data_IF_543006449119
#
_entry.id   IF_543006449119
#
_cell.length_a   1.000
_cell.length_b   1.000
_cell.length_c   1.000
_cell.angle_alpha   90.00
_cell.angle_beta   90.00
_cell.angle_gamma   90.00
#
_symmetry.space_group_name_H-M   'P 1'
#
loop_
_entity.id
_entity.type
_entity.pdbx_description
1 polymer ?
#
# COMPACT_ATOMS: atom_id res chain seq x y z
N UNK A 1 8.01 48.21 29.15
CA UNK A 1 6.53 47.40 28.98
C UNK A 1 6.73 46.68 29.95
N UNK A 2 5.80 46.14 30.93
CA UNK A 2 5.59 45.40 31.68
C UNK A 2 4.84 44.05 30.92
N UNK A 3 5.38 43.25 30.45
CA UNK A 3 4.31 42.03 30.12
C UNK A 3 4.42 40.98 31.38
N UNK A 4 2.91 41.03 31.64
CA UNK A 4 2.55 39.80 32.34
C UNK A 4 2.46 38.61 32.45
N UNK A 5 3.25 37.82 32.19
CA UNK A 5 3.46 36.35 32.28
C UNK A 5 2.86 35.57 32.92
N UNK A 6 1.74 34.49 32.53
CA UNK A 6 1.02 33.87 33.48
C UNK A 6 1.22 32.02 32.95
N UNK A 7 1.18 31.23 33.39
CA UNK A 7 0.67 29.94 33.47
C UNK A 7 -0.64 28.96 33.49
N UNK A 8 -1.11 28.39 32.56
CA UNK A 8 -1.91 27.51 32.71
C UNK A 8 -1.88 26.14 33.55
N UNK A 9 -2.87 25.41 34.72
CA UNK A 9 -2.57 24.29 35.01
C UNK A 9 -3.82 23.63 35.10
N UNK A 10 -4.28 22.45 34.22
CA UNK A 10 -2.67 21.50 33.91
C UNK A 10 -2.42 22.90 32.39
N UNK A 11 -1.26 21.99 31.68
CA UNK A 11 -0.72 22.23 30.26
C UNK A 11 -1.66 21.84 29.33
N UNK A 12 -1.93 22.12 27.88
CA UNK A 12 -2.53 21.61 27.01
C UNK A 12 -1.40 20.84 26.55
N UNK A 13 -1.92 19.76 25.72
CA UNK A 13 -1.25 18.43 24.98
C UNK A 13 -1.07 18.71 23.77
N UNK A 14 -0.50 20.17 23.61
CA UNK A 14 -0.23 20.63 22.60
C UNK A 14 1.41 20.13 22.02
N UNK A 15 1.57 19.57 20.43
CA UNK A 15 2.63 19.42 19.70
C UNK A 15 2.77 19.76 18.97
N UNK A 16 4.63 20.76 18.64
CA UNK A 16 4.62 21.45 17.53
C UNK A 16 5.29 19.83 16.47
N UNK A 17 4.59 20.98 15.06
CA UNK A 17 4.86 19.90 13.78
C UNK A 17 5.39 21.32 12.82
N UNK A 18 6.67 20.50 12.24
CA UNK A 18 7.41 20.94 11.49
C UNK A 18 6.41 21.03 9.74
N UNK A 19 5.87 21.96 8.73
CA UNK A 19 5.63 22.36 8.07
C UNK A 19 6.28 22.70 7.09
N UNK A 20 6.63 21.36 6.00
CA UNK A 20 7.11 21.80 4.70
C UNK A 20 6.37 23.06 3.82
N UNK A 21 7.09 23.62 2.86
CA UNK A 21 6.21 24.52 2.23
C UNK A 21 5.07 23.87 1.65
N UNK A 22 5.36 22.50 0.60
CA UNK A 22 4.11 21.82 0.07
C UNK A 22 2.51 21.71 1.02
N UNK A 23 3.56 21.19 2.29
CA UNK A 23 1.95 21.04 3.08
C UNK A 23 1.43 22.67 3.67
N UNK A 24 2.49 23.58 3.80
CA UNK A 24 1.79 25.07 4.52
C UNK A 24 0.76 25.45 3.47
N UNK A 25 1.43 25.30 1.83
CA UNK A 25 0.63 25.57 0.77
C UNK A 25 -1.17 25.10 0.79
N UNK A 26 -0.84 23.52 0.97
CA UNK A 26 -2.17 22.92 1.14
C UNK A 26 -3.05 23.36 2.23
N UNK A 27 -2.24 23.27 3.42
CA UNK A 27 -3.55 23.59 4.63
C UNK A 27 -4.19 25.32 4.26
N UNK A 28 -3.03 26.21 3.65
CA UNK A 28 -3.49 27.26 3.61
C UNK A 28 -4.54 27.62 2.29
N UNK A 29 -4.95 26.60 1.28
CA UNK A 29 -5.56 26.54 0.27
C UNK A 29 -7.14 26.83 0.76
N UNK A 30 -8.00 27.08 -0.29
CA UNK A 30 -9.30 27.83 -0.04
C UNK A 30 -10.08 26.18 0.14
N UNK A 31 -9.21 25.22 0.09
CA UNK A 31 -10.14 23.59 0.09
C UNK A 31 -9.04 22.51 0.38
N UNK A 32 -8.47 23.15 1.53
CA UNK A 32 -7.30 22.05 2.93
C UNK A 32 -8.10 20.91 2.77
N UNK A 33 -6.75 20.13 2.60
CA UNK A 33 -7.64 18.21 2.05
C UNK A 33 -7.63 17.84 3.45
N UNK A 34 -7.81 17.03 3.92
CA UNK A 34 -8.01 16.03 5.14
C UNK A 34 -6.39 15.31 5.48
N UNK A 35 -5.71 15.63 6.56
CA UNK A 35 -5.05 15.09 6.98
C UNK A 35 -4.93 14.21 7.93
N UNK A 36 -4.05 12.61 7.41
CA UNK A 36 -4.31 11.20 8.59
C UNK A 36 -2.84 10.96 9.28
N UNK A 37 -2.93 10.66 10.26
CA UNK A 37 -1.99 10.09 10.99
C UNK A 37 -2.19 8.36 10.57
N UNK A 38 -1.21 7.74 10.16
CA UNK A 38 -1.39 6.36 10.02
C UNK A 38 -0.40 5.51 10.47
N UNK A 39 -0.15 4.55 11.11
CA UNK A 39 0.84 3.65 11.71
C UNK A 39 0.40 2.22 11.39
N UNK A 40 1.55 1.06 11.14
CA UNK A 40 1.16 -0.25 10.53
C UNK A 40 0.33 -0.56 12.20
N UNK A 41 -0.35 -1.43 11.73
CA UNK A 41 -1.22 -2.04 13.31
C UNK A 41 0.17 -3.06 14.18
N UNK A 42 -0.20 -2.30 15.21
CA UNK A 42 1.15 -3.41 16.42
C UNK A 42 0.95 -4.46 15.74
N UNK A 43 2.33 -5.23 15.79
CA UNK A 43 2.09 -6.72 15.70
C UNK A 43 1.78 -7.46 17.02
N UNK A 44 0.52 -8.31 17.03
CA UNK A 44 0.16 -9.13 17.90
C UNK A 44 1.26 -10.01 18.03
N UNK A 45 1.76 -9.61 19.14
CA UNK A 45 2.52 -10.56 20.15
C UNK A 45 2.20 -11.85 19.62
N UNK A 46 2.42 -12.81 19.07
CA UNK A 46 1.83 -13.98 18.83
C UNK A 46 1.98 -15.16 19.56
N UNK A 47 1.41 -14.64 20.91
CA UNK A 47 1.88 -16.11 21.94
C UNK A 47 1.26 -17.34 21.22
N UNK A 48 2.14 -18.05 20.62
CA UNK A 48 2.37 -19.44 20.78
C UNK A 48 1.51 -20.20 21.19
N UNK A 49 0.19 -20.53 21.27
CA UNK A 49 -0.31 -21.66 22.01
C UNK A 49 0.66 -22.92 21.87
N UNK A 50 1.27 -22.85 22.72
CA UNK A 50 2.00 -24.11 22.46
C UNK A 50 1.53 -25.77 23.17
N UNK A 51 0.59 -26.22 22.27
CA UNK A 51 -0.33 -27.79 22.12
C UNK A 51 0.81 -28.20 22.90
N UNK A 52 0.57 -28.94 24.55
CA UNK A 52 0.73 -29.39 25.63
C UNK A 52 1.54 -31.07 24.77
N UNK A 53 2.68 -31.34 24.48
CA UNK A 53 3.00 -32.62 24.25
C UNK A 53 4.18 -33.00 25.74
N UNK A 54 3.71 -33.76 26.63
CA UNK A 54 4.74 -34.35 27.37
C UNK A 54 5.56 -35.42 27.08
N UNK A 55 7.47 -34.45 27.15
CA UNK A 55 8.51 -35.50 27.22
C UNK A 55 9.69 -34.41 28.41
N UNK A 56 9.70 -35.31 29.72
CA UNK A 56 10.70 -35.44 30.68
C UNK A 56 12.21 -34.91 30.47
N UNK A 57 12.19 -34.17 31.62
CA UNK A 57 13.86 -33.44 31.95
C UNK A 57 15.27 -34.26 31.57
N UNK A 58 16.35 -33.44 30.70
CA UNK A 58 17.36 -33.51 31.56
C UNK A 58 18.41 -32.20 31.37
N UNK A 59 18.53 -31.78 32.74
CA UNK A 59 19.58 -30.57 32.68
C UNK A 59 20.96 -30.23 32.22
N UNK A 60 21.38 -28.97 31.52
CA UNK A 60 22.63 -28.61 32.18
C UNK A 60 23.04 -27.20 31.84
N UNK A 61 23.00 -26.64 32.87
CA UNK A 61 23.43 -24.94 33.06
C UNK A 61 24.77 -25.04 32.75
N UNK A 62 24.72 -23.29 31.84
CA UNK A 62 25.79 -22.78 31.63
C UNK A 62 25.61 -20.99 31.32
N UNK A 63 25.88 -20.81 32.68
CA UNK A 63 26.42 -19.34 32.41
C UNK A 63 27.23 -18.50 31.79
N UNK A 64 27.08 -17.40 31.00
CA UNK A 64 27.97 -16.52 30.42
C UNK A 64 27.23 -14.90 30.11
N UNK A 65 28.11 -13.87 30.87
CA UNK A 65 27.42 -12.58 30.92
C UNK A 65 28.75 -11.80 30.24
N UNK A 66 28.02 -11.49 28.76
CA UNK A 66 28.42 -10.70 27.90
C UNK A 66 27.87 -9.85 27.52
N UNK A 67 28.24 -8.25 28.19
CA UNK A 67 27.92 -6.84 27.96
C UNK A 67 28.74 -6.42 26.65
N UNK A 68 27.64 -6.50 25.39
CA UNK A 68 28.36 -5.51 24.23
C UNK A 68 27.07 -4.39 23.84
N UNK A 69 28.37 -3.27 23.14
CA UNK A 69 27.02 -1.83 22.60
C UNK A 69 26.31 -1.85 21.66
N UNK A 70 25.14 -1.20 21.82
CA UNK A 70 24.24 -0.76 20.88
C UNK A 70 24.87 -0.33 19.59
N UNK A 71 24.51 -0.71 18.75
CA UNK A 71 24.81 -0.51 17.11
C UNK A 71 23.23 -1.26 16.69
N UNK A 72 22.54 -0.76 16.79
CA UNK A 72 20.88 -1.20 16.51
C UNK A 72 20.71 -0.71 14.82
N UNK A 73 20.88 -1.39 14.08
CA UNK A 73 20.06 -1.41 12.52
C UNK A 73 18.87 -1.70 13.18
N UNK A 74 17.83 -0.72 12.95
CA UNK A 74 16.63 -0.59 13.24
C UNK A 74 15.70 -1.75 12.04
N UNK A 75 15.30 -2.68 12.43
CA UNK A 75 14.45 -3.82 11.80
C UNK A 75 13.38 -2.82 11.05
N UNK A 76 12.89 -2.80 10.21
CA UNK A 76 11.53 -1.82 9.38
C UNK A 76 10.56 -2.82 9.80
N UNK A 77 9.72 -2.02 10.96
CA UNK A 77 8.96 -3.11 12.07
C UNK A 77 8.49 -2.49 13.15
N UNK A 78 9.18 -1.41 14.08
CA UNK A 78 8.92 -0.99 15.01
C UNK A 78 8.58 0.70 14.93
N UNK A 79 6.91 0.65 15.40
CA UNK A 79 6.54 1.81 15.68
C UNK A 79 6.65 3.35 15.17
N UNK A 80 6.47 3.25 13.72
CA UNK A 80 6.46 4.66 12.75
C UNK A 80 5.23 4.98 12.71
N UNK A 81 4.99 6.25 12.93
CA UNK A 81 3.64 7.31 12.16
C UNK A 81 4.07 8.15 10.96
N UNK A 82 3.24 8.10 9.77
CA UNK A 82 3.41 8.49 8.89
C UNK A 82 2.24 9.85 9.03
N UNK A 83 2.67 10.87 8.29
CA UNK A 83 1.58 11.57 7.97
C UNK A 83 1.32 11.53 5.98
N UNK A 84 -0.17 11.29 5.91
CA UNK A 84 -0.66 10.97 5.06
C UNK A 84 -1.30 12.18 4.63
N UNK A 85 -1.49 13.03 3.08
CA UNK A 85 -2.33 13.66 2.04
C UNK A 85 -3.38 12.71 1.39
N UNK A 86 -3.72 13.05 0.63
CA UNK A 86 -4.97 12.18 -0.35
C UNK A 86 -4.02 11.50 -1.20
N UNK A 87 -2.77 12.25 -1.49
CA UNK A 87 -1.92 11.91 -2.40
C UNK A 87 -0.76 11.26 -2.54
N UNK A 88 -0.25 11.48 -1.15
CA UNK A 88 1.29 11.15 -1.20
C UNK A 88 1.94 10.80 0.90
N UNK A 89 2.76 10.68 1.22
CA UNK A 89 2.91 10.16 2.25
C UNK A 89 4.27 11.33 2.99
N UNK A 90 4.08 11.45 4.23
CA UNK A 90 5.31 11.80 4.73
C UNK A 90 5.82 11.06 5.80
N UNK A 91 7.27 10.87 6.33
CA UNK A 91 7.63 10.66 7.88
C UNK A 91 7.63 11.14 8.41
N UNK A 92 7.16 10.42 9.88
CA UNK A 92 7.18 11.98 11.05
C UNK A 92 8.43 10.89 12.00
N UNK A 93 9.80 12.40 12.42
CA UNK A 93 10.44 12.19 13.49
C UNK A 93 10.02 12.99 14.71
N UNK A 94 10.06 12.49 15.63
CA UNK A 94 10.71 13.60 16.74
C UNK A 94 11.81 13.81 16.66
N UNK A 95 11.96 15.18 17.22
CA UNK A 95 13.29 15.75 17.49
C UNK A 95 13.24 16.09 18.83
N UNK A 96 14.09 15.97 19.81
CA UNK A 96 14.03 16.47 21.23
C UNK A 96 14.27 17.66 21.48
N UNK A 97 14.12 18.52 22.34
CA UNK A 97 15.22 20.13 22.21
C UNK A 97 15.56 19.99 23.84
N UNK A 98 16.59 20.48 24.16
CA UNK A 98 17.09 20.82 25.73
C UNK A 98 16.64 22.13 26.09
N UNK A 99 16.13 22.91 24.77
CA UNK A 99 15.80 24.17 25.21
C UNK A 99 14.00 23.99 25.39
N UNK A 100 13.76 24.99 26.35
CA UNK A 100 12.70 25.22 26.94
C UNK A 100 11.75 26.34 26.15
N UNK A 101 11.19 25.49 24.87
CA UNK A 101 9.73 25.73 24.49
C UNK A 101 8.80 26.31 25.27
N UNK A 102 8.04 27.72 25.43
CA UNK A 102 7.07 27.71 25.67
C UNK A 102 5.76 28.15 24.72
N UNK A 103 4.69 27.41 24.60
CA UNK A 103 3.55 28.40 23.64
C UNK A 103 2.84 28.79 24.33
N UNK A 104 3.32 30.34 23.77
CA UNK A 104 1.67 31.65 25.01
C UNK A 104 0.76 31.61 24.28
N UNK A 105 -0.10 32.14 24.72
CA UNK A 105 -1.33 32.91 24.16
C UNK A 105 -1.87 33.95 24.48
N UNK A 106 -1.85 35.09 24.03
CA UNK A 106 -2.60 36.49 24.31
C UNK A 106 -3.75 36.36 25.18
N UNK A 107 -3.74 36.95 26.15
CA UNK A 107 -5.13 37.14 26.88
C UNK A 107 -6.24 37.92 26.13
N UNK A 108 -6.96 37.18 25.35
CA UNK A 108 -8.07 38.30 25.01
C UNK A 108 -9.02 39.13 25.78
N UNK A 109 -9.70 40.55 25.62
CA UNK A 109 -10.34 41.67 26.39
C UNK A 109 -11.67 40.09 27.36
N UNK A 110 -12.02 39.09 26.53
CA UNK A 110 -13.31 38.33 27.10
C UNK A 110 -12.80 37.85 28.55
N UNK A 111 -11.30 37.27 28.47
CA UNK A 111 -11.06 36.78 29.65
C UNK A 111 -10.45 37.61 30.80
N UNK A 112 -10.92 39.15 30.29
CA UNK A 112 -10.03 40.29 31.20
C UNK A 112 -11.84 40.32 32.14
N UNK A 113 -12.90 39.96 31.82
CA UNK A 113 -14.18 40.30 32.56
C UNK A 113 -14.87 39.13 33.72
N UNK A 114 -13.73 37.87 33.86
CA UNK A 114 -14.14 36.79 34.88
C UNK A 114 -13.36 36.60 35.64
N UNK A 115 -12.38 37.42 35.79
CA UNK A 115 -11.27 37.55 36.42
C UNK A 115 -11.30 39.16 37.77
N UNK A 116 -12.84 39.58 37.88
CA UNK A 116 -12.77 40.37 38.70
C UNK A 116 -13.65 39.96 39.95
N UNK A 117 -12.77 39.21 40.89
CA UNK A 117 -13.16 38.70 41.69
C UNK A 117 -14.16 40.27 42.66
N UNK A 118 -14.33 40.67 43.63
CA UNK A 118 -14.93 42.10 44.67
C UNK A 118 -13.06 42.01 45.29
N UNK A 119 -12.39 43.01 44.93
CA UNK A 119 -11.57 43.39 46.13
C UNK A 119 -12.30 44.96 46.26
N UNK A 120 -12.64 44.84 47.09
CA UNK A 120 -13.05 46.79 48.22
C UNK A 120 -11.94 47.45 48.01
N UNK A 121 -12.84 48.57 47.89
CA UNK A 121 -12.18 50.44 48.09
C UNK A 121 -10.86 50.14 48.02
N UNK A 122 -9.98 50.88 47.41
CA UNK A 122 -9.51 52.00 48.25
C UNK A 122 -8.59 52.70 46.60
N UNK A 123 -9.49 54.25 46.84
CA UNK A 123 -8.32 55.07 45.96
C UNK A 123 -7.16 54.93 45.65
N UNK A 124 -6.35 54.99 44.55
CA UNK A 124 -5.39 55.34 43.84
C UNK A 124 -5.11 55.54 42.58
N UNK A 125 -5.11 56.74 42.38
CA UNK A 125 -5.30 57.04 40.47
C UNK A 125 -3.27 56.55 40.49
N UNK A 126 -3.51 55.69 39.98
CA UNK A 126 -2.21 54.46 38.95
C UNK A 126 -2.80 54.37 37.72
N UNK A 127 -2.85 54.83 36.95
CA UNK A 127 -2.68 54.84 35.23
C UNK A 127 -2.89 53.19 35.09
N UNK A 128 -4.04 52.86 34.83
CA UNK A 128 -4.86 51.59 33.96
C UNK A 128 -3.50 51.04 32.77
N UNK A 129 -1.95 50.84 33.44
CA UNK A 129 -1.18 50.22 32.56
C UNK A 129 -1.53 48.50 31.79
N UNK A 130 -2.20 48.87 30.46
CA UNK A 130 -2.77 48.00 29.56
C UNK A 130 -1.74 47.11 29.43
N UNK A 131 -1.27 46.54 30.24
CA UNK A 131 -0.36 45.58 30.59
C UNK A 131 -0.72 44.31 30.07
N UNK A 132 0.05 44.12 28.83
CA UNK A 132 -0.29 42.77 27.64
C UNK A 132 -0.23 41.53 28.61
N UNK A 133 -0.94 41.08 28.54
CA UNK A 133 -0.81 39.79 29.34
C UNK A 133 -0.43 38.29 28.99
N UNK A 134 0.22 37.43 28.49
CA UNK A 134 0.56 36.41 27.73
C UNK A 134 0.28 35.07 29.39
N UNK A 135 -0.34 34.14 28.49
CA UNK A 135 -0.49 33.02 29.23
C UNK A 135 0.22 31.56 28.48
N UNK A 136 1.20 31.29 29.18
CA UNK A 136 1.75 30.00 28.80
C UNK A 136 0.72 28.53 28.81
N UNK A 137 0.58 28.16 28.21
CA UNK A 137 -0.62 27.26 27.30
C UNK A 137 -0.29 25.76 27.69
N UNK A 138 1.60 25.24 26.91
CA UNK A 138 1.99 24.55 26.48
C UNK A 138 3.49 24.81 27.30
N UNK A 139 4.26 23.59 26.97
CA UNK A 139 5.78 23.34 27.07
C UNK A 139 6.17 22.46 26.28
N UNK A 140 6.43 22.75 25.37
CA UNK A 140 7.10 21.66 24.25
C UNK A 140 8.61 21.13 24.30
N UNK A 141 8.84 20.18 24.60
CA UNK A 141 10.26 19.52 24.79
C UNK A 141 11.02 18.67 23.42
N UNK A 142 9.90 18.48 22.51
CA UNK A 142 10.10 18.07 21.25
C UNK A 142 9.58 18.28 19.97
N UNK A 143 9.96 18.34 18.68
CA UNK A 143 9.36 18.82 17.25
C UNK A 143 8.77 17.64 17.15
N UNK A 144 7.79 17.87 16.05
CA UNK A 144 7.62 16.34 14.97
C UNK A 144 8.28 17.05 13.60
N UNK A 145 9.56 16.42 12.82
CA UNK A 145 9.65 16.99 12.05
C UNK A 145 9.03 15.72 11.11
N UNK A 146 8.46 16.81 9.55
CA UNK A 146 8.32 15.66 8.33
C UNK A 146 9.11 15.57 7.13
N UNK A 147 8.86 14.47 6.96
CA UNK A 147 10.25 13.90 5.65
C UNK A 147 9.35 13.25 4.58
N UNK A 148 9.67 13.94 3.25
CA UNK A 148 9.59 13.34 2.55
C UNK A 148 9.92 11.90 2.08
N UNK A 149 9.16 10.97 1.94
CA UNK A 149 9.20 9.59 2.18
C UNK A 149 10.61 8.99 0.63
N UNK A 150 11.35 8.32 0.96
CA UNK A 150 11.96 7.68 -0.54
C UNK A 150 11.30 7.28 -1.76
N UNK A 151 11.57 7.86 -2.75
CA UNK A 151 11.00 7.03 -4.33
C UNK A 151 10.52 5.63 -3.94
N UNK A 152 11.56 4.59 -3.51
CA UNK A 152 11.78 3.27 -3.20
C UNK A 152 10.47 2.62 -1.96
N UNK A 153 9.98 4.08 -1.47
CA UNK A 153 8.99 3.42 -0.18
C UNK A 153 7.88 3.38 -0.67
N UNK A 154 7.20 2.12 -1.05
CA UNK A 154 6.02 1.85 -1.74
C UNK A 154 5.15 1.53 -0.87
N UNK A 155 3.45 1.76 -1.13
CA UNK A 155 2.60 0.59 -0.53
C UNK A 155 2.83 -0.74 -0.53
N UNK A 156 3.66 -1.22 -1.81
CA UNK A 156 4.00 -2.72 -2.11
C UNK A 156 3.59 -3.25 -0.98
N UNK A 157 4.82 -3.19 0.16
CA UNK A 157 5.68 -4.26 0.92
C UNK A 157 4.57 -4.50 1.52
N UNK A 158 3.80 -3.49 2.29
CA UNK A 158 3.07 -3.54 3.40
C UNK A 158 1.78 -4.64 3.15
N UNK A 159 1.56 -4.03 1.88
CA UNK A 159 0.12 -5.03 1.14
C UNK A 159 0.46 -6.37 0.34
N UNK A 160 1.42 -6.47 0.44
CA UNK A 160 2.11 -8.02 -0.09
C UNK A 160 2.05 -8.47 1.30
N UNK A 161 2.12 -7.86 2.42
CA UNK A 161 2.54 -8.85 3.82
C UNK A 161 1.10 -9.13 4.34
N UNK A 162 0.34 -8.01 4.00
CA UNK A 162 -1.15 -8.12 4.49
C UNK A 162 -2.60 -9.08 3.81
N UNK A 163 -2.23 -9.35 2.15
CA UNK A 163 -3.13 -9.39 1.22
C UNK A 163 -2.78 -11.18 1.51
N UNK A 164 -3.37 -11.81 1.64
CA UNK A 164 -3.53 -13.74 1.21
C UNK A 164 -3.77 -14.12 -0.12
N UNK A 165 -2.19 -14.69 -0.09
CA UNK A 165 -2.42 -15.40 -1.93
C UNK A 165 -3.19 -16.36 -2.55
N UNK A 166 -3.67 -15.77 -3.31
CA UNK A 166 -4.49 -16.21 -4.51
C UNK A 166 -3.62 -17.06 -5.45
N UNK A 167 -3.37 -18.90 -4.78
CA UNK A 167 -3.00 -19.58 -6.58
C UNK A 167 -3.35 -20.26 -7.12
N UNK A 168 -2.99 -21.00 -7.85
CA UNK A 168 -3.39 -21.93 -9.43
C UNK A 168 -4.59 -22.86 -8.40
N UNK A 169 -4.25 -23.25 -7.13
CA UNK A 169 -4.66 -24.26 -6.88
C UNK A 169 -6.07 -24.21 -6.27
N UNK A 170 -6.44 -22.53 -5.75
CA UNK A 170 -7.63 -21.79 -5.40
C UNK A 170 -8.72 -21.82 -6.72
N UNK A 171 -8.27 -22.02 -7.86
CA UNK A 171 -8.65 -22.43 -8.81
C UNK A 171 -9.51 -23.88 -8.77
N UNK A 172 -10.48 -23.91 -8.33
CA UNK A 172 -11.67 -24.72 -7.66
C UNK A 172 -12.06 -24.82 -9.55
N UNK A 173 -11.68 -26.45 -9.94
CA UNK A 173 -12.16 -26.64 -11.30
C UNK A 173 -13.23 -27.40 -11.34
N UNK A 174 -13.97 -27.83 -10.03
CA UNK A 174 -15.41 -28.71 -10.10
C UNK A 174 -16.21 -27.68 -9.56
N UNK A 175 -17.21 -27.61 -10.14
CA UNK A 175 -18.99 -27.21 -10.17
C UNK A 175 -18.53 -25.40 -9.62
N UNK A 176 -18.68 -25.04 -11.23
CA UNK A 176 -18.87 -23.48 -11.18
C UNK A 176 -20.44 -22.94 -11.66
N UNK A 177 -21.52 -22.90 -11.11
CA UNK A 177 -22.94 -22.64 -11.57
C UNK A 177 -22.79 -21.14 -11.98
N UNK A 178 -23.70 -20.53 -12.75
CA UNK A 178 -24.22 -19.28 -13.21
C UNK A 178 -24.73 -18.77 -11.84
N UNK A 179 -25.25 -19.59 -11.04
CA UNK A 179 -25.53 -18.58 -9.32
C UNK A 179 -24.94 -18.35 -9.20
N UNK A 180 -23.23 -19.19 -8.68
CA UNK A 180 -22.28 -19.15 -8.11
C UNK A 180 -21.85 -17.10 -8.04
N UNK A 181 -21.67 -16.93 -9.79
CA UNK A 181 -20.90 -15.72 -10.08
C UNK A 181 -21.93 -14.45 -10.01
N UNK A 182 -22.59 -14.33 -8.28
CA UNK A 182 -23.14 -13.00 -8.00
C UNK A 182 -22.24 -12.05 -7.96
N UNK A 183 -21.95 -11.09 -8.80
CA UNK A 183 -20.78 -10.17 -9.00
C UNK A 183 -20.73 -9.15 -7.75
N UNK A 184 -19.98 -9.21 -7.00
CA UNK A 184 -19.41 -8.62 -5.62
C UNK A 184 -19.81 -6.96 -6.16
N UNK A 185 -21.02 -6.61 -5.47
CA UNK A 185 -21.51 -4.72 -5.61
C UNK A 185 -19.90 -3.76 -5.53
N UNK A 186 -19.96 -3.04 -6.58
CA UNK A 186 -18.68 -2.19 -6.76
C UNK A 186 -18.59 -1.48 -4.38
N UNK A 187 -20.09 -0.91 -4.21
CA UNK A 187 -19.79 -0.87 -2.35
C UNK A 187 -19.05 -1.96 -1.30
N UNK A 188 -19.42 -2.86 -1.94
CA UNK A 188 -18.90 -4.64 -1.36
C UNK A 188 -17.57 -4.13 -1.26
N UNK A 189 -16.78 -4.39 -2.76
CA UNK A 189 -15.61 -4.15 -3.14
C UNK A 189 -14.43 -3.14 -2.85
N UNK A 190 -15.18 -2.04 -2.67
CA UNK A 190 -14.83 -0.13 -1.93
C UNK A 190 -14.49 -0.47 -0.67
N UNK A 191 -15.44 -1.39 0.34
CA UNK A 191 -15.00 -1.37 1.27
C UNK A 191 -14.22 -2.47 2.40
N UNK A 192 -14.34 -3.31 1.40
CA UNK A 192 -13.45 -4.72 1.69
C UNK A 192 -12.15 -4.23 1.71
N UNK A 193 -11.64 -3.60 0.50
CA UNK A 193 -10.56 -2.51 0.24
C UNK A 193 -10.31 -1.38 1.19
N UNK A 194 -10.58 -1.00 1.35
CA UNK A 194 -10.95 0.75 2.56
C UNK A 194 -10.60 -0.19 3.69
N UNK A 195 -10.91 -0.95 4.40
CA UNK A 195 -10.24 -1.43 5.52
C UNK A 195 -8.95 -2.01 5.61
N UNK A 196 -8.17 -2.96 4.50
CA UNK A 196 -7.07 -2.92 4.34
C UNK A 196 -6.26 -1.66 4.04
N UNK A 197 -6.79 -0.80 3.00
CA UNK A 197 -6.29 0.19 3.38
C UNK A 197 -5.96 0.93 4.11
N UNK A 198 -6.77 1.45 5.40
CA UNK A 198 -6.85 1.95 6.80
C UNK A 198 -5.24 1.26 7.48
N UNK A 199 -4.92 0.42 7.40
CA UNK A 199 -4.20 -0.35 8.11
C UNK A 199 -2.64 0.11 7.41
N UNK A 200 -2.77 -0.10 6.41
CA UNK A 200 -1.70 0.16 5.85
C UNK A 200 -0.78 1.86 5.33
N UNK A 201 0.02 2.13 6.12
CA UNK A 201 1.03 3.38 6.66
C UNK A 201 1.21 4.37 5.38
N UNK A 202 0.49 4.94 4.40
CA UNK A 202 0.82 5.32 3.18
C UNK A 202 -0.70 5.70 2.69
N UNK A 203 -0.51 6.93 1.83
CA UNK A 203 -1.50 7.46 2.06
C UNK A 203 -2.71 6.93 0.78
N UNK A 204 -3.73 6.99 0.19
CA UNK A 204 -4.77 6.45 0.00
C UNK A 204 -4.57 5.93 -1.71
N UNK A 205 -3.99 7.00 -2.37
CA UNK A 205 -3.41 7.24 -3.64
C UNK A 205 -2.33 5.94 -3.66
N UNK A 206 -1.09 6.31 -3.16
CA UNK A 206 -0.23 5.50 -3.34
C UNK A 206 -0.68 3.68 -3.25
N UNK A 207 -1.66 3.64 -2.22
CA UNK A 207 -2.04 1.95 -1.76
C UNK A 207 -3.17 1.45 -3.02
N UNK A 208 -3.70 2.39 -3.99
CA UNK A 208 -4.50 2.72 -4.97
C UNK A 208 -3.36 2.09 -5.97
N UNK A 209 -2.35 2.57 -6.52
CA UNK A 209 -1.53 2.39 -7.14
C UNK A 209 -0.63 0.68 -6.83
N UNK A 210 -0.21 0.73 -5.71
CA UNK A 210 0.62 -0.75 -5.32
C UNK A 210 -0.40 -1.70 -5.50
N UNK A 211 -1.74 -1.54 -5.21
CA UNK A 211 -2.87 -2.35 -5.29
C UNK A 211 -2.90 -2.57 -6.69
N UNK A 212 -3.42 -1.84 -7.71
CA UNK A 212 -2.90 -2.08 -9.24
C UNK A 212 -1.34 -2.44 -9.96
N UNK A 213 -0.59 -1.99 -8.97
CA UNK A 213 0.44 -2.85 -9.50
C UNK A 213 0.74 -4.33 -9.25
N UNK A 214 0.25 -5.00 -8.06
CA UNK A 214 0.43 -6.29 -7.60
C UNK A 214 -0.87 -7.42 -8.26
N UNK A 215 -1.91 -6.54 -8.74
CA UNK A 215 -2.92 -6.87 -9.41
C UNK A 215 -3.51 -7.44 -8.37
N UNK A 216 -3.94 -7.07 -7.12
CA UNK A 216 -4.91 -7.25 -6.06
C UNK A 216 -6.10 -7.22 -6.33
N UNK A 217 -7.04 -7.71 -5.83
CA UNK A 217 -8.55 -8.17 -5.86
C UNK A 217 -9.13 -8.55 -4.85
N UNK A 218 -10.73 -8.49 -4.92
CA UNK A 218 -11.37 -8.76 -3.71
C UNK A 218 -12.14 -10.07 -4.75
N UNK A 219 -12.41 -11.08 -3.79
CA UNK A 219 -13.08 -12.43 -4.03
C UNK A 219 -13.81 -12.84 -3.13
N UNK A 220 -14.85 -13.02 -3.44
CA UNK A 220 -15.70 -13.97 -2.54
C UNK A 220 -15.48 -15.68 -2.33
N UNK A 221 -14.74 -16.12 -1.64
CA UNK A 221 -14.03 -17.59 -1.22
C UNK A 221 -16.16 -17.96 -1.74
N UNK A 222 -15.73 -19.18 -2.65
CA UNK A 222 -17.65 -20.32 -2.56
C UNK A 222 -17.15 -20.82 -1.42
N UNK A 223 -16.52 -22.08 -0.88
CA UNK A 223 -16.94 -22.61 0.20
C UNK A 223 -17.19 -21.79 1.86
N UNK A 224 -16.71 -20.87 1.96
CA UNK A 224 -17.25 -19.92 3.21
C UNK A 224 -17.94 -18.56 3.12
N UNK A 225 -18.19 -18.40 1.41
CA UNK A 225 -18.79 -17.14 1.37
C UNK A 225 -18.23 -16.16 2.50
N UNK A 226 -16.87 -16.12 2.05
CA UNK A 226 -16.14 -14.78 2.99
C UNK A 226 -15.70 -14.49 1.88
N UNK A 227 -15.68 -12.95 2.09
CA UNK A 227 -15.15 -12.05 1.40
C UNK A 227 -14.06 -11.56 1.73
N UNK A 228 -13.05 -11.54 0.86
CA UNK A 228 -11.31 -10.97 1.27
C UNK A 228 -10.98 -10.56 0.24
N UNK A 229 -9.78 -9.59 0.59
CA UNK A 229 -8.66 -8.83 0.05
C UNK A 229 -7.75 -9.93 -0.82
N UNK A 230 -6.95 -10.45 -2.08
CA UNK A 230 -6.30 -10.97 -1.92
C UNK A 230 -5.31 -10.98 -2.68
N UNK A 231 -4.03 -10.99 -2.99
CA UNK A 231 -3.06 -11.07 -4.26
C UNK A 231 -2.83 -12.54 -5.13
N UNK A 232 -2.78 -12.21 -6.06
CA UNK A 232 -2.58 -13.23 -6.80
C UNK A 232 -0.73 -13.59 -7.06
N UNK A 233 -0.55 -15.15 -6.81
CA UNK A 233 0.62 -15.61 -7.24
C UNK A 233 0.62 -15.37 -8.76
N UNK A 234 2.24 -15.68 -9.12
CA UNK A 234 2.88 -15.53 -10.25
C UNK A 234 2.10 -16.50 -10.98
N UNK A 235 2.23 -18.03 -10.76
CA UNK A 235 1.12 -18.72 -11.50
C UNK A 235 -0.01 -18.39 -12.05
N UNK A 236 -0.52 -18.05 -11.13
CA UNK A 236 -2.24 -17.78 -11.28
C UNK A 236 -2.40 -16.61 -11.72
N UNK A 237 -1.47 -15.28 -11.84
CA UNK A 237 -1.71 -14.68 -12.94
C UNK A 237 -1.08 -14.71 -14.58
N UNK A 238 -0.16 -15.81 -14.63
CA UNK A 238 -0.02 -16.43 -15.67
C UNK A 238 -0.65 -17.31 -16.43
N UNK A 239 -1.05 -17.92 -15.50
CA UNK A 239 -2.22 -18.70 -16.06
C UNK A 239 -3.42 -18.15 -16.58
N UNK A 240 -3.98 -16.76 -15.70
CA UNK A 240 -5.22 -15.88 -16.14
C UNK A 240 -4.74 -15.02 -17.60
N UNK A 241 -3.43 -14.83 -17.66
CA UNK A 241 -3.11 -14.27 -18.91
C UNK A 241 -2.88 -14.98 -19.86
N UNK A 242 -2.53 -16.38 -20.14
CA UNK A 242 -2.41 -17.29 -20.78
C UNK A 242 -3.81 -16.92 -21.76
N UNK A 243 -4.96 -17.09 -20.95
CA UNK A 243 -5.96 -17.69 -21.23
C UNK A 243 -6.81 -16.25 -22.04
N UNK A 244 -6.24 -15.18 -21.10
CA UNK A 244 -6.80 -14.30 -22.21
C UNK A 244 -6.02 -13.83 -23.09
N UNK A 245 -4.66 -13.74 -23.94
CA UNK A 245 -4.17 -13.89 -24.91
C UNK A 245 -4.82 -15.44 -25.39
N UNK A 246 -5.21 -16.22 -25.11
CA UNK A 246 -5.95 -17.27 -26.26
C UNK A 246 -7.34 -16.87 -26.78
N UNK A 247 -8.31 -16.29 -25.64
CA UNK A 247 -9.29 -15.46 -25.94
C UNK A 247 -9.55 -14.66 -27.36
N UNK A 248 -8.42 -13.66 -27.01
CA UNK A 248 -8.04 -12.91 -27.85
C UNK A 248 -8.08 -13.08 -29.13
N UNK A 249 -7.12 -13.88 -29.31
CA UNK A 249 -6.54 -14.59 -30.57
C UNK A 249 -7.72 -15.21 -31.03
N UNK A 250 -8.36 -15.75 -30.99
CA UNK A 250 -9.41 -16.96 -31.18
C UNK A 250 -10.51 -16.05 -31.86
N UNK A 251 -10.66 -15.08 -30.85
CA UNK A 251 -12.20 -14.15 -31.54
C UNK A 251 -11.53 -12.70 -32.06
N UNK A 252 -10.23 -12.68 -32.86
CA UNK A 252 -9.59 -11.77 -33.10
C UNK A 252 -9.59 -10.25 -32.31
N UNK A 253 -9.61 -10.25 -31.20
CA UNK A 253 -9.55 -9.29 -30.16
C UNK A 253 -8.41 -8.32 -30.31
N UNK A 254 -8.48 -7.16 -31.22
CA UNK A 254 -6.76 -6.57 -31.22
C UNK A 254 -7.02 -5.73 -29.67
N UNK A 255 -6.11 -6.52 -28.80
CA UNK A 255 -5.64 -5.95 -27.54
C UNK A 255 -4.69 -4.24 -27.32
N UNK A 256 -4.38 -4.16 -28.57
CA UNK A 256 -3.53 -3.09 -28.90
C UNK A 256 -4.71 -1.59 -29.41
N UNK A 257 -5.92 -1.72 -29.93
CA UNK A 257 -7.01 -0.89 -29.77
C UNK A 257 -7.64 -0.94 -29.18
N UNK A 258 -8.81 -0.11 -28.70
CA UNK A 258 -9.88 -0.57 -28.12
C UNK A 258 -10.92 -1.43 -28.17
N UNK A 259 -11.28 -2.40 -27.49
CA UNK A 259 -12.17 -3.36 -27.30
C UNK A 259 -12.58 -3.17 -26.25
N UNK A 260 -14.34 -4.02 -26.08
CA UNK A 260 -14.79 -4.04 -24.98
C UNK A 260 -14.51 -5.24 -24.12
N UNK A 261 -14.39 -4.58 -22.93
CA UNK A 261 -13.72 -5.33 -21.76
C UNK A 261 -15.11 -6.97 -21.48
N UNK A 262 -16.22 -6.60 -21.93
CA UNK A 262 -16.97 -7.42 -22.08
C UNK A 262 -17.11 -8.75 -22.59
N UNK A 263 -16.55 -8.17 -24.21
CA UNK A 263 -16.38 -9.00 -25.57
C UNK A 263 -14.91 -9.77 -24.65
N UNK A 264 -13.62 -9.12 -24.03
CA UNK A 264 -13.04 -9.84 -24.07
C UNK A 264 -13.08 -11.23 -23.04
N UNK A 265 -13.85 -10.78 -22.18
CA UNK A 265 -14.21 -11.46 -20.84
C UNK A 265 -15.07 -12.92 -21.67
N UNK A 266 -15.64 -12.59 -22.25
CA UNK A 266 -17.07 -13.67 -22.87
C UNK A 266 -15.94 -14.35 -23.39
N UNK A 267 -15.39 -14.07 -24.38
CA UNK A 267 -14.53 -14.63 -25.64
C UNK A 267 -12.92 -16.06 -24.61
N UNK A 268 -12.91 -15.25 -23.56
CA UNK A 268 -12.03 -16.43 -22.37
C UNK A 268 -12.99 -17.45 -22.02
N UNK A 269 -14.13 -16.75 -21.39
CA UNK A 269 -15.04 -18.02 -20.98
C UNK A 269 -15.44 -18.95 -22.34
N UNK A 270 -15.89 -18.52 -23.65
CA UNK A 270 -16.42 -19.59 -24.48
C UNK A 270 -15.80 -20.57 -24.62
N UNK A 271 -14.24 -20.13 -24.69
CA UNK A 271 -12.92 -20.99 -25.31
C UNK A 271 -12.46 -21.95 -23.64
N UNK A 272 -13.26 -21.84 -22.38
CA UNK A 272 -13.02 -23.05 -21.49
C UNK A 272 -14.47 -23.75 -21.53
N UNK A 273 -16.01 -23.58 -22.20
CA UNK A 273 -16.94 -23.99 -22.41
C UNK A 273 -16.74 -25.20 -23.70
N UNK A 274 -15.90 -24.92 -24.20
CA UNK A 274 -15.63 -26.20 -25.33
C UNK A 274 -15.02 -27.56 -24.68
N UNK A 275 -14.77 -27.64 -22.94
CA UNK A 275 -14.39 -28.84 -23.01
C UNK A 275 -15.93 -29.07 -21.85
N UNK A 276 -15.94 -30.04 -21.44
CA UNK A 276 -16.73 -30.89 -21.30
C UNK A 276 -17.57 -30.52 -19.69
N UNK A 277 -17.31 -29.46 -19.31
CA UNK A 277 -17.71 -29.11 -18.35
C UNK A 277 -17.66 -27.50 -18.43
N UNK A 278 -19.32 -26.78 -17.79
CA UNK A 278 -19.12 -25.10 -17.62
C UNK A 278 -18.60 -24.56 -17.05
N UNK A 279 -16.60 -24.76 -16.79
CA UNK A 279 -16.17 -23.88 -16.14
C UNK A 279 -15.69 -22.87 -16.55
N UNK A 280 -15.43 -21.98 -15.53
CA UNK A 280 -14.75 -20.71 -15.57
C UNK A 280 -13.26 -20.59 -15.21
N UNK A 281 -12.53 -20.13 -16.11
CA UNK A 281 -10.63 -20.74 -16.25
C UNK A 281 -10.45 -20.21 -14.60
N UNK A 282 -11.03 -18.86 -14.40
CA UNK A 282 -10.81 -17.83 -12.70
C UNK A 282 -11.24 -16.86 -12.82
N UNK A 283 -11.65 -16.75 -11.65
CA UNK A 283 -12.57 -15.38 -11.06
C UNK A 283 -12.58 -14.35 -11.97
N UNK A 284 -13.94 -13.17 -12.40
CA UNK A 284 -13.77 -11.86 -12.97
C UNK A 284 -13.21 -11.47 -12.44
N UNK A 285 -13.10 -11.03 -10.78
CA UNK A 285 -12.40 -9.92 -10.28
C UNK A 285 -10.67 -9.94 -10.85
N UNK A 286 -9.77 -11.30 -11.05
CA UNK A 286 -8.68 -11.42 -11.57
C UNK A 286 -8.31 -11.03 -12.96
N UNK A 287 -9.61 -11.11 -13.58
CA UNK A 287 -9.48 -10.41 -14.98
C UNK A 287 -9.69 -9.36 -15.08
N UNK A 288 -10.66 -8.24 -14.20
CA UNK A 288 -10.55 -7.30 -14.31
C UNK A 288 -9.19 -6.53 -13.45
N UNK A 289 -8.75 -7.36 -12.64
CA UNK A 289 -7.57 -6.81 -12.21
C UNK A 289 -6.19 -6.91 -12.89
N UNK A 290 -5.91 -7.70 -13.80
CA UNK A 290 -5.01 -7.85 -14.55
C UNK A 290 -5.20 -6.38 -16.13
N UNK A 291 -6.25 -6.51 -16.78
CA UNK A 291 -6.88 -5.55 -17.65
C UNK A 291 -6.51 -3.95 -16.75
N UNK A 292 -6.74 -4.27 -15.94
CA UNK A 292 -6.38 -2.41 -15.20
C UNK A 292 -5.13 -2.36 -14.74
N UNK A 293 -4.53 -3.67 -14.70
CA UNK A 293 -2.83 -3.29 -14.35
C UNK A 293 -2.49 -3.00 -15.91
N UNK A 294 -2.81 -3.18 -17.00
CA UNK A 294 -2.07 -3.10 -18.52
C UNK A 294 -3.06 -1.46 -19.49
N UNK A 295 -3.85 -1.51 -18.45
CA UNK A 295 -4.78 -0.25 -19.31
C UNK A 295 -3.93 1.45 -18.39
N UNK A 296 -3.67 1.84 -18.95
CA UNK A 296 -3.10 3.28 -18.54
C UNK A 296 -3.99 4.12 -17.30
N UNK A 297 -3.46 4.65 -16.43
CA UNK A 297 -3.76 5.51 -15.54
C UNK A 297 -5.52 5.68 -15.23
N UNK A 298 -5.84 4.57 -15.56
CA UNK A 298 -7.13 4.20 -14.74
C UNK A 298 -7.06 4.37 -13.85
N UNK A 299 -8.05 4.98 -13.52
CA UNK A 299 -8.77 4.93 -11.92
C UNK A 299 -9.68 3.26 -11.09
N UNK A 300 -9.01 2.76 -9.65
CA UNK A 300 -8.99 1.83 -9.85
C UNK A 300 -10.77 1.73 -9.37
N UNK A 301 -11.35 2.20 -9.11
CA UNK A 301 -13.18 2.12 -9.02
C UNK A 301 -13.82 2.94 -10.29
N UNK A 302 -12.77 3.31 -11.60
CA UNK A 302 -13.19 3.49 -12.91
C UNK A 302 -14.32 2.46 -13.33
N UNK A 303 -15.43 2.68 -14.57
CA UNK A 303 -16.19 1.71 -15.23
C UNK A 303 -14.92 0.97 -15.67
N UNK A 304 -14.66 -0.29 -16.29
CA UNK A 304 -13.67 -0.54 -17.09
C UNK A 304 -14.38 -1.16 -18.50
N UNK A 305 -15.47 -0.80 -18.82
CA UNK A 305 -16.21 -0.55 -19.93
C UNK A 305 -15.45 -1.22 -21.27
N UNK A 306 -14.28 -0.08 -21.91
CA UNK A 306 -13.51 -0.28 -22.63
C UNK A 306 -11.95 -0.22 -22.21
N UNK A 307 -11.19 -0.86 -23.28
CA UNK A 307 -9.42 -0.88 -22.55
C UNK A 307 -8.72 -0.77 -23.87
N UNK A 308 -7.70 -0.42 -24.04
CA UNK A 308 -6.36 -0.41 -25.25
C UNK A 308 -5.34 -0.88 -24.24
N UNK A 309 -4.69 -1.90 -24.47
CA UNK A 309 -3.44 -2.18 -23.45
C UNK A 309 -2.32 -1.58 -24.58
N UNK A 310 -1.52 -0.90 -23.67
CA UNK A 310 0.32 -0.47 -24.31
C UNK A 310 0.91 -1.46 -24.45
N UNK A 311 1.19 -1.39 -25.16
CA UNK A 311 2.24 -2.79 -25.93
C UNK A 311 3.32 -3.03 -24.86
N UNK A 312 4.32 -1.61 -25.01
CA UNK A 312 5.57 -1.32 -23.64
C UNK A 312 4.90 -2.15 -22.42
N UNK A 313 4.07 -1.29 -21.67
CA UNK A 313 3.77 -1.90 -20.46
C UNK A 313 3.49 -3.11 -20.32
N UNK A 314 2.65 -3.90 -21.55
CA UNK A 314 2.35 -5.28 -21.42
C UNK A 314 3.34 -6.45 -21.68
N UNK A 315 4.14 -5.89 -22.74
CA UNK A 315 5.42 -6.62 -23.04
C UNK A 315 6.23 -6.70 -21.72
N UNK A 316 7.02 -5.59 -21.23
CA UNK A 316 7.22 -6.30 -19.67
C UNK A 316 6.64 -6.60 -19.06
N UNK A 317 5.60 -6.22 -18.54
CA UNK A 317 5.16 -6.76 -17.31
C UNK A 317 5.03 -8.25 -17.67
N UNK A 318 4.86 -9.29 -18.88
CA UNK A 318 4.65 -10.50 -19.38
C UNK A 318 5.74 -10.86 -19.02
N UNK A 319 7.10 -10.57 -19.39
CA UNK A 319 8.16 -10.64 -19.29
C UNK A 319 8.61 -10.81 -17.60
N UNK A 320 8.12 -9.63 -16.88
CA UNK A 320 8.67 -9.73 -15.52
C UNK A 320 7.52 -10.83 -14.76
N UNK A 321 6.34 -11.35 -15.04
CA UNK A 321 5.55 -12.66 -15.11
C UNK A 321 6.41 -13.81 -14.87
N UNK A 322 6.83 -13.75 -16.37
CA UNK A 322 7.14 -15.58 -16.61
C UNK A 322 8.73 -15.76 -15.88
N UNK A 323 9.40 -14.32 -16.11
CA UNK A 323 10.46 -14.30 -15.11
C UNK A 323 10.31 -14.51 -13.83
N UNK A 324 9.17 -14.02 -12.73
CA UNK A 324 8.22 -14.50 -11.77
C UNK A 324 8.03 -15.95 -11.57
N UNK A 325 6.90 -16.57 -12.31
CA UNK A 325 6.71 -17.53 -12.03
C UNK A 325 7.48 -18.66 -12.58
N UNK A 326 8.69 -18.46 -13.28
CA UNK A 326 9.16 -19.61 -13.63
C UNK A 326 10.29 -19.87 -12.11
N UNK A 327 10.92 -19.07 -11.15
CA UNK A 327 11.33 -19.08 -10.42
C UNK A 327 10.97 -19.78 -8.78
N UNK A 328 10.47 -21.00 -9.26
CA UNK A 328 10.71 -21.79 -8.33
C UNK A 328 11.59 -21.90 -6.95
N UNK A 329 12.57 -21.05 -7.54
CA UNK A 329 13.45 -21.19 -6.20
C UNK A 329 14.19 -20.09 -6.66
N UNK A 330 14.85 -19.21 -5.65
CA UNK A 330 15.48 -17.65 -6.16
C UNK A 330 16.89 -17.55 -7.24
N UNK A 331 17.26 -18.99 -7.66
CA UNK A 331 18.57 -19.18 -8.14
C UNK A 331 17.91 -20.16 -9.53
N UNK A 332 16.40 -20.04 -9.88
CA UNK A 332 16.42 -20.55 -10.98
C UNK A 332 16.85 -19.69 -12.39
N UNK A 333 17.56 -20.37 -13.07
CA UNK A 333 18.19 -19.63 -14.38
C UNK A 333 17.78 -20.32 -15.63
N UNK A 334 17.34 -19.38 -16.76
CA UNK A 334 16.63 -19.86 -17.37
C UNK A 334 17.37 -19.89 -18.57
N UNK A 335 17.06 -20.28 -20.30
CA UNK A 335 17.87 -20.07 -21.14
C UNK A 335 17.18 -18.66 -21.72
N UNK A 336 18.05 -18.31 -22.34
CA UNK A 336 17.48 -16.90 -23.02
C UNK A 336 17.09 -17.10 -24.21
N UNK A 337 17.03 -18.26 -25.11
CA UNK A 337 16.39 -18.40 -25.86
C UNK A 337 14.93 -18.64 -25.78
N UNK A 338 14.87 -19.97 -25.24
CA UNK A 338 13.50 -20.40 -24.60
C UNK A 338 13.02 -19.33 -23.57
N UNK A 339 13.26 -18.57 -23.03
CA UNK A 339 12.45 -17.62 -22.32
C UNK A 339 11.65 -16.60 -23.67
N UNK A 340 12.79 -16.01 -24.53
CA UNK A 340 12.43 -15.35 -25.26
C UNK A 340 11.46 -15.82 -26.91
N UNK A 341 10.92 -17.36 -26.48
CA UNK A 341 10.01 -18.07 -27.06
C UNK A 341 8.81 -18.09 -26.34
N UNK A 342 8.75 -18.46 -25.14
CA UNK A 342 7.74 -18.32 -24.35
C UNK A 342 7.40 -16.74 -24.51
N UNK A 343 8.18 -15.77 -23.90
CA UNK A 343 7.21 -14.51 -23.95
C UNK A 343 7.19 -14.18 -25.31
N UNK A 344 7.50 -14.64 -26.83
CA UNK A 344 6.90 -14.30 -27.48
C UNK A 344 5.56 -14.55 -27.76
N UNK A 345 4.86 -16.20 -27.11
CA UNK A 345 4.30 -16.81 -27.02
C UNK A 345 2.98 -16.93 -26.41
N UNK A 346 3.37 -15.71 -25.34
CA UNK A 346 2.30 -14.79 -24.68
C UNK A 346 1.97 -13.21 -24.85
N UNK A 347 2.27 -13.21 -25.72
CA UNK A 347 2.34 -11.85 -26.83
C UNK A 347 1.64 -11.82 -27.76
N UNK A 348 0.06 -10.38 -28.04
CA UNK A 348 -0.47 -10.74 -29.69
C UNK A 348 0.87 -11.41 -30.60
N UNK A 349 0.46 -11.82 -31.95
CA UNK A 349 1.50 -11.58 -32.67
C UNK A 349 1.84 -10.65 -33.41
N UNK A 350 1.39 -9.37 -33.38
CA UNK A 350 2.12 -8.05 -33.59
C UNK A 350 2.46 -7.59 -32.50
N UNK A 351 3.02 -8.03 -30.88
CA UNK A 351 3.60 -7.95 -30.55
C UNK A 351 5.14 -8.18 -30.31
N UNK A 352 5.00 -9.58 -30.70
CA UNK A 352 6.18 -10.76 -30.89
C UNK A 352 7.76 -9.58 -31.22
N UNK A 353 7.47 -8.75 -32.19
CA UNK A 353 9.04 -8.38 -32.51
C UNK A 353 9.65 -7.40 -31.11
N UNK A 354 8.67 -7.12 -30.29
CA UNK A 354 9.38 -6.42 -29.09
C UNK A 354 9.74 -7.04 -27.95
N UNK A 355 9.52 -8.74 -28.09
CA UNK A 355 9.42 -9.16 -26.98
C UNK A 355 11.71 -9.69 -27.31
N UNK A 356 12.50 -9.09 -27.09
CA UNK A 356 13.62 -8.91 -26.58
C UNK A 356 14.46 -8.46 -25.66
N UNK A 357 15.52 -9.25 -24.93
CA UNK A 357 16.17 -8.84 -23.74
C UNK A 357 16.73 -7.44 -23.79
N UNK A 358 16.90 -6.85 -24.71
CA UNK A 358 17.07 -5.37 -24.91
C UNK A 358 16.34 -3.80 -24.55
N UNK A 359 15.10 -5.14 -24.94
CA UNK A 359 13.65 -4.34 -24.40
C UNK A 359 13.49 -4.25 -23.17
N UNK A 360 13.96 -4.95 -22.30
CA UNK A 360 13.39 -5.46 -20.64
C UNK A 360 14.30 -4.70 -19.65
N UNK A 361 13.69 -4.19 -18.85
CA UNK A 361 14.18 -2.98 -18.06
C UNK A 361 15.30 -4.08 -17.24
N UNK A 362 16.60 -3.42 -16.86
CA UNK A 362 17.61 -3.81 -16.41
C UNK A 362 17.29 -4.24 -15.08
N UNK A 363 16.53 -3.75 -14.43
CA UNK A 363 16.45 -3.70 -12.85
C UNK A 363 15.63 -5.14 -12.42
N UNK A 364 15.06 -5.61 -13.38
CA UNK A 364 13.67 -6.90 -13.20
C UNK A 364 14.48 -8.51 -13.27
N UNK A 365 15.78 -8.12 -14.03
CA UNK A 365 16.65 -9.55 -14.16
C UNK A 365 18.03 -9.62 -13.90
N UNK A 366 18.52 -10.16 -13.64
CA UNK A 366 20.19 -10.38 -13.85
C UNK A 366 20.29 -11.74 -14.62
N UNK A 367 21.61 -11.24 -15.90
CA UNK A 367 22.19 -12.25 -16.70
C UNK A 367 23.53 -13.08 -16.06
N UNK A 368 23.64 -14.14 -15.45
CA UNK A 368 24.60 -15.16 -14.64
C UNK A 368 25.66 -15.22 -15.93
N UNK A 369 25.16 -15.38 -17.12
CA UNK A 369 25.94 -15.64 -18.46
C UNK A 369 25.41 -15.08 -19.46
N UNK A 370 25.90 -14.85 -21.00
CA UNK A 370 25.08 -14.47 -21.52
C UNK A 370 24.10 -15.28 -22.19
N UNK A 371 24.08 -16.63 -22.10
CA UNK A 371 22.33 -17.22 -22.62
C UNK A 371 21.68 -17.89 -21.60
N UNK A 372 21.94 -17.19 -20.51
CA UNK A 372 21.06 -17.57 -18.82
C UNK A 372 20.38 -16.17 -18.29
N UNK A 373 19.11 -16.41 -18.05
CA UNK A 373 18.55 -15.14 -17.40
C UNK A 373 18.09 -15.96 -15.86
N UNK A 374 17.53 -14.45 -14.96
CA UNK A 374 17.03 -15.41 -13.74
C UNK A 374 16.59 -13.80 -13.21
N UNK A 375 15.24 -13.89 -12.82
CA UNK A 375 15.17 -13.23 -12.09
C UNK A 375 15.32 -12.51 -10.90
N UNK A 376 15.68 -10.93 -10.85
CA UNK A 376 15.76 -10.19 -9.95
C UNK A 376 14.42 -9.10 -9.38
N UNK A 377 14.12 -9.78 -8.03
CA UNK A 377 12.81 -9.17 -7.33
C UNK A 377 13.44 -7.43 -7.31
N UNK A 378 12.97 -6.47 -8.15
CA UNK A 378 13.19 -5.63 -7.48
C UNK A 378 13.18 -5.10 -6.05
N UNK A 379 14.05 -4.71 -5.44
CA UNK A 379 13.48 -4.51 -4.46
C UNK A 379 12.40 -3.74 -3.71
N UNK A 380 11.55 -4.26 -3.05
CA UNK A 380 10.25 -4.31 -2.44
C UNK A 380 9.40 -5.61 -2.61
N UNK A 381 9.84 -6.89 -3.10
CA UNK A 381 8.93 -8.16 -2.46
C UNK A 381 9.93 -8.20 -0.95
#
# INVERSE_FOLDING_TARGET
>A
MDLRLTQTQPLQPVRLLELPPELLDQLESDHPPQLYLKSSAPAASSSSSTTTTTSTSTSTSATSTATSASSAASRPGADFVNLCTPDKTFSLRQVNSSNSVFLIKPRGAADRATATAPATDTDTDTAASTASTVTAIAQCKSTLEVQAMASSDTAVAPLLAVLAIYDESDILIDDRTEEDDHPLSPSEIVRERSKVFADIPFSLAECERAWKHICAFVHKSKESGVIACHRPSARAKLMAWEKIVEGATLHGIDLGKQFLVEDLWSAVIEEAQHTVIDEYPFPRSLFDAIVRRLVDNSPIDGDLKWANLDLRITAQWTAELLLEASNGSPKSVLNVDTFSSDWKDLLPEQWRPYASIDNLDKSCYRQPEATTICFRPNHGY
#
